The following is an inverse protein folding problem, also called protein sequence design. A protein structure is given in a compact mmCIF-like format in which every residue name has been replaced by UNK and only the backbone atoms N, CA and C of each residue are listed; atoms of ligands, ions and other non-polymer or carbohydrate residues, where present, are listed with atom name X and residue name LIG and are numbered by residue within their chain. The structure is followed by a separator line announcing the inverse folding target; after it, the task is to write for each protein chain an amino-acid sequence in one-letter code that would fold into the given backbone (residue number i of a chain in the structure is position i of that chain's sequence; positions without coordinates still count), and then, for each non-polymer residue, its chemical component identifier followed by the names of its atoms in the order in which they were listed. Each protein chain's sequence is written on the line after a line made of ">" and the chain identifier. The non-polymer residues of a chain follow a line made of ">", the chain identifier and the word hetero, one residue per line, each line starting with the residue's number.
data_IF_214862763182
#
_entry.id   IF_214862763182
#
_cell.length_a   1.000
_cell.length_b   1.000
_cell.length_c   1.000
_cell.angle_alpha   90.00
_cell.angle_beta   90.00
_cell.angle_gamma   90.00
#
_symmetry.space_group_name_H-M   'P 1'
#
loop_
_entity.id
_entity.type
_entity.pdbx_description
1 polymer ?
#
# COMPACT_ATOMS: atom_id res chain seq x y z
N UNK A 1 -15.65 6.06 12.02
CA UNK A 1 -14.63 5.20 11.35
C UNK A 1 -12.97 5.51 10.75
N UNK A 2 -11.97 5.39 11.33
CA UNK A 2 -10.81 6.22 10.75
C UNK A 2 -10.14 5.35 9.68
N UNK A 3 -10.78 6.24 8.64
CA UNK A 3 -10.26 5.81 7.54
C UNK A 3 -8.87 5.20 7.08
N UNK A 4 -8.23 5.65 7.54
CA UNK A 4 -6.28 5.29 8.00
C UNK A 4 -6.31 3.87 8.41
N UNK A 5 -6.91 3.67 9.66
CA UNK A 5 -6.79 1.93 9.96
C UNK A 5 -6.85 1.08 9.20
N UNK A 6 -8.26 1.68 8.48
CA UNK A 6 -8.78 0.71 7.34
C UNK A 6 -8.12 0.71 6.07
N UNK A 7 -7.14 1.50 6.04
CA UNK A 7 -5.98 1.47 4.85
C UNK A 7 -5.19 0.60 5.34
N UNK A 8 -4.60 0.42 6.25
CA UNK A 8 -3.62 -0.39 6.67
C UNK A 8 -4.04 -1.76 6.98
N UNK A 9 -5.27 -1.73 7.94
CA UNK A 9 -5.57 -3.72 7.39
C UNK A 9 -5.90 -3.86 5.91
N UNK A 10 -6.24 -3.63 5.12
CA UNK A 10 -6.27 -3.69 3.63
C UNK A 10 -4.79 -3.88 2.84
N UNK A 11 -4.11 -3.15 3.22
CA UNK A 11 -2.68 -3.23 3.16
C UNK A 11 -1.90 -4.72 3.98
N UNK A 12 -2.34 -4.74 4.76
CA UNK A 12 -1.99 -6.28 6.06
C UNK A 12 -2.41 -7.59 5.50
N UNK A 13 -3.32 -7.33 5.05
CA UNK A 13 -4.34 -8.41 4.06
C UNK A 13 -3.95 -8.69 2.92
N UNK A 14 -3.35 -7.36 2.26
CA UNK A 14 -3.08 -7.88 0.59
C UNK A 14 -1.74 -8.60 0.67
N UNK A 15 -0.88 -8.36 1.67
CA UNK A 15 0.67 -9.03 2.22
C UNK A 15 0.92 -10.23 2.36
N UNK A 16 -0.74 -10.44 3.45
CA UNK A 16 -0.87 -12.11 3.39
C UNK A 16 -1.30 -12.69 2.67
N UNK A 17 -2.29 -12.63 1.67
CA UNK A 17 -2.49 -13.25 0.47
C UNK A 17 -2.00 -12.96 -0.36
N UNK A 18 -0.81 -12.28 -0.49
CA UNK A 18 0.20 -12.15 -2.22
C UNK A 18 1.58 -11.63 -1.71
N UNK A 19 2.05 -12.96 -0.37
CA UNK A 19 3.40 -12.73 0.10
C UNK A 19 4.81 -12.15 -1.34
N UNK A 20 4.27 -12.96 -2.36
CA UNK A 20 5.45 -12.91 -3.12
C UNK A 20 5.10 -11.68 -3.92
N UNK A 21 4.19 -11.06 -4.01
CA UNK A 21 4.11 -9.93 -5.23
C UNK A 21 4.51 -8.47 -4.83
N UNK A 22 4.66 -7.62 -5.56
CA UNK A 22 5.91 -6.41 -5.29
C UNK A 22 4.63 -5.86 -4.67
N UNK A 23 4.61 -4.55 -3.42
CA UNK A 23 3.72 -3.77 -3.22
C UNK A 23 3.97 -2.68 -3.75
N UNK A 24 2.79 -1.99 -4.36
CA UNK A 24 3.35 -0.78 -4.65
C UNK A 24 2.00 0.34 -4.68
N UNK A 25 1.72 1.62 -5.03
CA UNK A 25 0.67 2.19 -5.09
C UNK A 25 -0.46 1.96 -5.83
N UNK A 26 -0.31 1.75 -6.60
CA UNK A 26 -1.24 1.12 -7.86
C UNK A 26 -1.92 0.21 -7.18
N UNK A 27 -0.81 -1.40 -6.73
CA UNK A 27 -1.68 -2.59 -6.94
C UNK A 27 -2.60 -2.11 -5.75
N UNK A 28 -2.34 -1.30 -4.32
CA UNK A 28 -3.25 -1.33 -3.59
C UNK A 28 -4.48 -0.33 -3.95
N UNK A 29 -4.11 0.52 -5.01
CA UNK A 29 -5.24 1.19 -5.29
C UNK A 29 -6.31 0.20 -6.50
N UNK A 30 -6.04 -0.72 -6.70
CA UNK A 30 -7.24 -1.52 -7.54
C UNK A 30 -7.02 -2.47 -6.38
N UNK A 31 -6.79 -3.03 -5.66
CA UNK A 31 -7.09 -4.42 -4.75
C UNK A 31 -8.48 -3.50 -3.88
N UNK A 32 -8.17 -2.06 -3.49
CA UNK A 32 -9.39 -1.18 -2.57
C UNK A 32 -10.53 -0.68 -3.86
N UNK A 33 -10.52 -1.00 -5.10
CA UNK A 33 -11.48 -0.93 -6.08
C UNK A 33 -11.39 0.69 -6.10
N UNK A 34 -10.71 1.64 -5.99
CA UNK A 34 -10.90 3.02 -5.57
C UNK A 34 -10.92 3.63 -4.74
N UNK A 35 -11.26 2.68 -3.40
CA UNK A 35 -11.57 3.62 -1.89
C UNK A 35 -11.22 4.55 -1.83
N UNK A 36 -9.93 4.59 -1.62
CA UNK A 36 -9.12 5.50 -0.77
C UNK A 36 -8.01 6.44 -2.05
N UNK A 37 -7.52 7.69 -1.78
CA UNK A 37 -6.95 8.28 -3.20
C UNK A 37 -5.68 7.86 -2.72
N UNK A 38 -4.77 7.60 -4.45
CA UNK A 38 -3.18 7.63 -4.69
C UNK A 38 -2.16 7.62 -3.40
N UNK A 39 -3.14 9.45 -3.44
CA UNK A 39 -2.03 10.06 -2.23
C UNK A 39 -2.13 10.00 -1.29
N UNK A 40 -3.09 9.21 -0.73
CA UNK A 40 -3.32 8.83 0.73
C UNK A 40 -3.14 7.55 0.71
N UNK A 41 -2.58 6.13 -0.05
CA UNK A 41 -2.28 5.49 0.04
C UNK A 41 -0.74 5.71 -0.35
N UNK A 42 0.31 6.23 -0.83
CA UNK A 42 1.44 6.17 -1.05
C UNK A 42 1.73 7.35 0.47
N UNK A 43 1.09 7.66 1.02
CA UNK A 43 1.32 8.39 2.49
C UNK A 43 1.50 7.07 3.28
N UNK A 44 0.62 6.32 3.57
CA UNK A 44 0.36 5.18 4.41
C UNK A 44 1.62 4.42 4.26
N UNK A 45 2.21 4.50 2.81
CA UNK A 45 3.03 3.01 2.62
C UNK A 45 4.31 3.91 3.01
N UNK A 46 4.79 4.86 2.53
CA UNK A 46 5.65 5.86 2.90
C UNK A 46 5.67 5.82 4.49
N UNK A 47 4.34 5.94 5.46
CA UNK A 47 4.91 5.93 6.94
C UNK A 47 5.01 5.01 7.40
N UNK A 48 4.43 3.56 6.80
CA UNK A 48 4.48 2.31 7.35
C UNK A 48 5.22 1.01 7.17
N UNK A 49 5.63 1.51 6.28
CA UNK A 49 6.64 0.44 5.00
C UNK A 49 8.46 1.14 4.96
N UNK A 50 8.78 -0.29 5.09
CA UNK A 50 10.44 0.51 4.32
C UNK A 50 10.53 0.18 3.12
N UNK A 51 10.55 1.48 2.87
CA UNK A 51 11.06 1.91 1.22
C UNK A 51 12.21 1.47 0.95
N UNK A 52 11.92 0.34 0.12
CA UNK A 52 13.45 -0.07 -0.70
C UNK A 52 13.15 0.33 -2.29
N UNK A 53 14.18 1.02 -2.55
CA UNK A 53 14.36 0.65 -3.87
C UNK A 53 14.83 2.34 -3.72
N UNK A 54 15.00 3.07 -5.02
CA UNK A 54 15.52 4.74 -5.22
C UNK A 54 14.45 4.99 -6.73
N UNK A 55 13.91 6.59 -6.37
CA UNK A 55 13.06 7.33 -7.62
C UNK A 55 11.93 5.93 -8.29
N UNK A 56 11.74 6.36 -8.93
CA UNK A 56 10.75 5.04 -10.06
C UNK A 56 10.58 3.57 -9.81
N UNK A 57 11.76 3.06 -9.11
CA UNK A 57 11.75 1.27 -9.09
C UNK A 57 11.43 1.17 -7.18
N UNK A 58 10.92 2.25 -6.53
CA UNK A 58 10.69 2.12 -4.89
C UNK A 58 9.84 0.87 -5.08
N UNK A 59 10.03 -0.19 -4.32
CA UNK A 59 8.80 -1.32 -3.57
C UNK A 59 9.03 -0.71 -1.76
N UNK A 60 7.92 -1.42 -1.46
CA UNK A 60 7.37 -1.34 -0.36
C UNK A 60 7.34 -2.59 0.46
N UNK A 61 8.45 -2.58 1.52
CA UNK A 61 8.67 -4.17 2.26
C UNK A 61 8.21 -3.88 3.75
#
# INVERSE_FOLDING_TARGET
>A
MNTKSALVQSIEDYQVLYPSEKLSTNTIYEWTGDLFPKRTIRQTLKENLIVSGYGQWSYYE
#
